data_IF_767349428173
#
_entry.id   IF_767349428173
#
_cell.length_a   1.000
_cell.length_b   1.000
_cell.length_c   1.000
_cell.angle_alpha   90.00
_cell.angle_beta   90.00
_cell.angle_gamma   90.00
#
_symmetry.space_group_name_H-M   'P 1'
#
loop_
_entity.id
_entity.type
_entity.pdbx_description
1 polymer ?
#
# COMPACT_ATOMS: atom_id res chain seq x y z
N UNK A 1 -2.45 -0.92 0.25
CA UNK A 1 -0.99 -0.41 0.40
C UNK A 1 -0.42 -1.24 1.61
N UNK A 2 1.11 -1.02 1.34
CA UNK A 2 1.68 -1.60 2.28
C UNK A 2 1.19 -1.82 4.08
N UNK A 3 1.50 -2.96 5.12
CA UNK A 3 0.94 -3.00 6.00
C UNK A 3 2.49 -2.28 6.80
N UNK A 4 2.61 -0.93 7.27
CA UNK A 4 3.83 -0.97 7.83
C UNK A 4 4.24 -0.99 9.58
N UNK A 5 2.82 -1.87 10.09
CA UNK A 5 3.00 -2.42 11.03
C UNK A 5 2.71 -3.88 11.64
N UNK A 6 3.24 -4.79 10.52
CA UNK A 6 2.46 -6.16 9.98
C UNK A 6 3.39 -7.15 11.04
N UNK A 7 3.81 -8.47 11.86
CA UNK A 7 4.07 -9.07 12.07
C UNK A 7 4.68 -10.16 11.43
N UNK A 8 5.63 -11.30 11.96
CA UNK A 8 6.11 -12.01 11.38
C UNK A 8 7.27 -11.92 10.11
N UNK A 9 7.23 -11.20 9.78
CA UNK A 9 8.33 -10.46 8.93
C UNK A 9 8.75 -8.86 9.35
N UNK A 10 10.52 -8.86 10.41
CA UNK A 10 10.52 -7.29 10.32
C UNK A 10 11.17 -6.73 9.35
N UNK A 11 12.11 -7.56 8.36
CA UNK A 11 12.95 -6.74 7.12
C UNK A 11 11.56 -6.02 6.62
N UNK A 12 10.88 -6.89 5.95
CA UNK A 12 9.80 -6.49 5.42
C UNK A 12 8.67 -5.37 5.61
N UNK A 13 8.62 -5.24 6.93
CA UNK A 13 7.76 -4.26 7.59
C UNK A 13 8.92 -2.88 7.53
N UNK A 14 10.35 -3.24 7.62
CA UNK A 14 10.66 -1.77 7.85
C UNK A 14 11.23 -1.35 6.28
N UNK A 15 11.33 -2.59 5.47
CA UNK A 15 10.92 -1.80 4.15
C UNK A 15 10.06 -1.27 3.61
N UNK A 16 8.76 -1.54 4.62
CA UNK A 16 7.41 -0.75 4.04
C UNK A 16 7.21 0.22 4.74
N UNK A 17 7.92 0.70 5.76
CA UNK A 17 8.36 1.74 6.08
C UNK A 17 9.29 2.63 5.89
N UNK A 18 9.68 2.51 5.24
CA UNK A 18 10.77 3.45 4.51
C UNK A 18 9.82 3.87 3.21
N UNK A 19 9.84 5.60 3.47
CA UNK A 19 9.53 6.08 2.34
C UNK A 19 9.76 5.69 0.97
N UNK A 20 10.69 5.89 0.64
CA UNK A 20 11.57 5.84 -0.61
C UNK A 20 11.06 4.55 -0.85
N UNK A 21 10.81 3.37 -0.54
CA UNK A 21 10.39 1.96 -0.67
C UNK A 21 8.61 2.60 -1.56
N UNK A 22 8.20 3.21 -1.09
CA UNK A 22 6.52 3.34 -0.92
C UNK A 22 6.27 4.61 -2.00
N UNK A 23 6.90 5.34 -2.61
CA UNK A 23 7.46 6.38 -3.49
C UNK A 23 8.06 5.40 -5.00
N UNK A 24 8.82 5.08 -4.83
CA UNK A 24 9.41 3.42 -5.79
C UNK A 24 7.94 2.96 -5.96
N UNK A 25 7.70 2.55 -5.28
CA UNK A 25 5.98 1.59 -5.91
C UNK A 25 5.29 2.34 -6.25
N UNK A 26 4.83 3.98 -6.06
CA UNK A 26 4.00 4.36 -6.39
C UNK A 26 4.14 5.30 -8.19
N UNK A 27 5.48 5.24 -8.13
CA UNK A 27 6.24 5.86 -9.20
C UNK A 27 6.19 4.76 -10.70
N UNK A 28 6.29 3.47 -10.15
CA UNK A 28 6.43 2.16 -10.57
C UNK A 28 5.22 2.33 -10.94
N UNK A 29 4.07 2.60 -10.88
CA UNK A 29 2.48 2.28 -11.82
C UNK A 29 2.13 3.43 -12.53
N UNK A 30 1.97 2.54 -13.88
CA UNK A 30 1.46 3.41 -14.91
C UNK A 30 0.15 4.02 -14.72
N UNK A 31 -0.36 4.78 -14.22
CA UNK A 31 -1.82 5.29 -13.72
C UNK A 31 -2.45 5.29 -15.10
N UNK A 32 -1.75 6.16 -16.22
CA UNK A 32 -2.66 6.21 -17.36
C UNK A 32 -2.89 5.67 -18.70
N UNK A 33 -1.95 3.83 -18.01
CA UNK A 33 -2.56 2.63 -19.23
C UNK A 33 -3.38 1.95 -18.09
N UNK A 34 -3.63 2.03 -16.64
CA UNK A 34 -4.92 1.79 -15.70
C UNK A 34 -5.95 2.63 -16.60
N UNK A 35 -6.25 3.94 -16.37
CA UNK A 35 -7.48 4.69 -16.52
C UNK A 35 -7.76 4.02 -18.30
N UNK A 36 -7.05 4.14 -19.30
CA UNK A 36 -7.13 3.88 -20.62
C UNK A 36 -7.74 2.05 -21.04
N UNK A 37 -7.30 1.32 -19.75
CA UNK A 37 -7.24 -0.07 -20.31
C UNK A 37 -8.69 -0.81 -19.62
N UNK A 38 -8.58 0.03 -18.05
CA UNK A 38 -9.86 -0.62 -17.09
C UNK A 38 -10.65 0.48 -16.83
N UNK A 39 -10.31 1.93 -16.60
CA UNK A 39 -11.51 2.85 -16.56
C UNK A 39 -12.27 3.34 -17.99
N UNK A 40 -11.39 3.02 -19.23
CA UNK A 40 -11.70 3.68 -20.63
C UNK A 40 -11.53 4.91 -20.51
N UNK A 41 -10.18 5.87 -20.37
CA UNK A 41 -10.16 6.80 -19.72
C UNK A 41 -11.04 8.06 -18.91
N UNK A 42 -11.81 7.53 -18.18
CA UNK A 42 -12.88 8.34 -17.58
C UNK A 42 -12.41 8.46 -16.39
N UNK A 43 -11.47 7.72 -16.19
CA UNK A 43 -10.80 8.15 -14.21
C UNK A 43 -9.66 9.67 -14.36
N UNK A 44 -9.32 9.95 -13.23
CA UNK A 44 -8.70 10.58 -13.25
C UNK A 44 -7.48 10.01 -12.54
N UNK A 45 -5.86 10.13 -13.67
CA UNK A 45 -5.18 9.27 -12.86
C UNK A 45 -4.21 9.95 -11.72
N UNK A 46 -4.38 10.04 -10.50
CA UNK A 46 -3.90 10.58 -9.34
C UNK A 46 -3.46 9.66 -8.20
N UNK A 47 -3.09 10.46 -6.87
CA UNK A 47 -2.95 9.60 -5.59
C UNK A 47 -4.81 10.18 -5.10
N UNK A 48 -4.35 8.90 -4.11
CA UNK A 48 -5.89 8.92 -3.30
C UNK A 48 -5.53 10.06 -2.48
N UNK A 49 -6.41 10.91 -2.39
CA UNK A 49 -6.60 12.24 -1.68
C UNK A 49 -8.10 12.26 -1.51
N UNK A 50 -8.24 13.62 -0.85
CA UNK A 50 -10.17 14.34 -0.75
C UNK A 50 -10.33 15.09 -2.13
N UNK A 51 -11.48 14.85 -2.49
CA UNK A 51 -12.24 15.61 -3.14
C UNK A 51 -11.92 17.15 -3.50
N UNK A 52 -11.39 17.65 -5.09
CA UNK A 52 -11.16 18.83 -5.07
C UNK A 52 -11.83 19.71 -4.87
N UNK A 53 -13.28 20.05 -4.51
CA UNK A 53 -14.06 20.88 -3.89
C UNK A 53 -14.07 20.93 -1.87
N UNK A 54 -13.26 19.76 -1.64
CA UNK A 54 -12.92 19.49 -0.37
C UNK A 54 -11.56 20.75 0.25
N UNK A 55 -12.35 21.59 0.86
CA UNK A 55 -11.59 22.81 2.08
C UNK A 55 -9.73 21.98 2.49
N UNK A 56 -9.95 20.92 2.58
CA UNK A 56 -8.27 19.95 2.60
C UNK A 56 -7.78 19.83 1.05
N UNK A 57 -8.36 20.12 0.43
CA UNK A 57 -7.94 19.38 -1.22
C UNK A 57 -6.32 20.26 -1.35
N UNK A 58 -5.60 19.39 -1.36
CA UNK A 58 -3.98 20.05 -2.33
C UNK A 58 -3.97 19.02 -2.91
N UNK A 59 -3.63 20.30 -4.28
CA UNK A 59 -3.33 19.75 -5.70
C UNK A 59 -2.13 18.59 -5.76
N UNK A 60 -1.11 19.03 -4.62
CA UNK A 60 0.62 18.80 -4.66
C UNK A 60 -0.15 16.95 -4.04
N UNK A 61 -0.77 17.12 -3.15
CA UNK A 61 -1.33 15.73 -2.78
C UNK A 61 -1.57 15.07 -3.64
N UNK A 62 -2.59 15.12 -4.73
CA UNK A 62 -2.80 14.45 -5.10
C UNK A 62 -2.25 14.25 -6.74
N UNK A 63 -0.63 14.72 -7.06
CA UNK A 63 0.00 14.81 -8.12
C UNK A 63 1.72 14.14 -7.41
N UNK A 64 1.52 14.32 -5.94
CA UNK A 64 2.85 13.61 -5.65
C UNK A 64 3.43 11.64 -5.96
N UNK A 65 4.42 12.08 -6.75
CA UNK A 65 4.69 10.71 -7.09
C UNK A 65 3.61 9.65 -7.88
N UNK A 66 2.88 10.35 -8.80
CA UNK A 66 1.81 9.77 -9.31
C UNK A 66 1.68 10.06 -10.80
N UNK A 67 2.91 10.13 -11.11
CA UNK A 67 3.80 10.30 -12.76
C UNK A 67 4.37 9.03 -12.68
N UNK A 68 4.26 8.31 -13.98
CA UNK A 68 4.75 6.91 -14.14
C UNK A 68 6.19 7.57 -14.81
N UNK A 69 7.56 6.96 -13.80
CA UNK A 69 8.80 6.66 -14.00
C UNK A 69 9.92 5.70 -13.38
N UNK A 70 10.12 5.04 -14.39
CA UNK A 70 11.04 3.46 -14.15
C UNK A 70 11.84 4.28 -13.77
N UNK A 71 12.73 4.64 -13.71
CA UNK A 71 14.07 5.47 -13.61
C UNK A 71 14.21 5.80 -12.10
N UNK A 72 13.45 6.77 -11.75
CA UNK A 72 13.37 7.40 -10.63
C UNK A 72 13.01 6.37 -9.60
N UNK A 73 11.71 5.60 -10.19
CA UNK A 73 11.53 4.05 -8.89
C UNK A 73 12.57 3.33 -8.69
N UNK A 74 13.35 3.04 -9.99
CA UNK A 74 15.14 1.91 -9.91
C UNK A 74 16.12 2.69 -8.58
N UNK A 75 16.25 4.67 -9.02
CA UNK A 75 17.19 5.26 -8.12
C UNK A 75 16.65 4.99 -6.42
N UNK A 76 15.40 5.50 -6.31
CA UNK A 76 14.78 5.22 -5.17
C UNK A 76 15.09 3.69 -4.25
N UNK A 77 14.50 2.75 -5.16
CA UNK A 77 15.42 1.01 -4.51
C UNK A 77 16.93 0.94 -4.43
N UNK A 78 17.67 1.42 -5.19
CA UNK A 78 19.07 1.33 -5.28
C UNK A 78 19.79 2.30 -4.25
N UNK A 79 19.19 3.93 -3.63
CA UNK A 79 19.08 4.23 -2.48
C UNK A 79 18.81 3.59 -1.05
N UNK A 80 18.35 2.70 -0.88
CA UNK A 80 17.30 2.28 0.31
C UNK A 80 18.86 0.67 0.12
N UNK A 81 19.30 0.33 -0.75
CA UNK A 81 20.40 -0.67 -1.05
C UNK A 81 19.75 -1.87 -1.42
N UNK A 82 18.58 -2.09 -2.25
CA UNK A 82 18.00 -3.08 -2.56
C UNK A 82 18.94 -3.27 -3.92
N UNK A 83 19.79 -4.59 -4.12
CA UNK A 83 20.59 -5.67 -5.03
C UNK A 83 19.64 -6.56 -6.03
N UNK A 84 20.25 -6.40 -7.23
CA UNK A 84 19.43 -7.10 -8.48
C UNK A 84 20.19 -8.75 -7.86
N UNK A 85 19.08 -9.71 -8.30
CA UNK A 85 19.79 -11.08 -8.24
C UNK A 85 20.82 -11.08 -9.56
N UNK A 86 21.15 -11.86 -9.26
CA UNK A 86 22.15 -12.41 -10.68
C UNK A 86 22.32 -12.46 -12.17
N UNK A 87 20.88 -12.81 -12.50
CA UNK A 87 19.97 -12.82 -13.34
C UNK A 87 19.24 -11.24 -14.02
N UNK A 88 19.04 -10.16 -12.95
CA UNK A 88 18.34 -9.31 -12.87
C UNK A 88 17.42 -9.40 -13.21
N UNK A 89 16.82 -10.17 -12.79
CA UNK A 89 15.30 -10.46 -13.04
C UNK A 89 14.38 -9.60 -11.50
N UNK A 90 14.97 -10.27 -10.45
CA UNK A 90 14.32 -9.76 -9.11
C UNK A 90 15.42 -8.90 -8.36
N UNK A 91 14.85 -8.39 -7.35
CA UNK A 91 15.63 -7.52 -6.09
C UNK A 91 15.53 -8.30 -5.24
N UNK A 92 17.11 -8.67 -4.31
CA UNK A 92 17.19 -9.60 -3.30
C UNK A 92 17.27 -8.90 -1.97
N UNK A 93 16.62 -9.62 -1.12
CA UNK A 93 16.58 -8.99 0.17
C UNK A 93 18.49 -9.45 0.75
N UNK A 94 18.76 -8.20 1.37
CA UNK A 94 20.07 -7.88 2.10
C UNK A 94 20.56 -8.79 3.30
N UNK A 95 19.17 -9.47 3.97
CA UNK A 95 19.37 -9.95 5.18
C UNK A 95 19.64 -11.44 5.15
N UNK A 96 19.31 -12.15 3.70
CA UNK A 96 19.00 -13.52 3.32
C UNK A 96 19.32 -14.13 1.63
N UNK A 97 19.01 -13.25 1.18
CA UNK A 97 19.58 -13.17 -0.50
C UNK A 97 18.32 -13.38 -1.16
N UNK A 98 16.68 -13.94 -0.10
CA UNK A 98 16.19 -14.38 -1.33
C UNK A 98 15.58 -13.07 -2.06
N UNK A 99 14.72 -13.54 -3.09
CA UNK A 99 13.66 -12.38 -4.08
C UNK A 99 12.93 -11.39 -3.05
N UNK A 100 13.10 -10.27 -3.17
CA UNK A 100 11.71 -9.72 -2.47
C UNK A 100 9.88 -9.93 -3.00
N UNK A 101 9.32 -10.46 -2.18
CA UNK A 101 8.39 -10.43 -2.51
C UNK A 101 6.84 -10.61 -1.66
N UNK A 102 5.88 -10.60 -1.40
CA UNK A 102 4.80 -10.46 -0.31
C UNK A 102 3.72 -10.79 -0.97
N UNK A 103 2.68 -10.89 -0.18
CA UNK A 103 1.47 -11.65 -0.42
C UNK A 103 0.01 -9.89 -0.86
N UNK A 104 -0.53 -9.57 -1.78
CA UNK A 104 -1.35 -8.53 -1.78
C UNK A 104 -2.84 -9.54 -1.66
N UNK A 105 -3.68 -8.94 -0.23
CA UNK A 105 -5.22 -9.34 -0.30
C UNK A 105 -5.86 -8.19 -1.15
N UNK A 106 -6.98 -8.70 -1.22
CA UNK A 106 -8.31 -8.28 -1.34
C UNK A 106 -9.60 -8.71 -1.84
N UNK A 107 -10.11 -8.06 -1.77
CA UNK A 107 -11.82 -7.96 -2.29
C UNK A 107 -12.13 -8.17 -3.74
N UNK A 108 -12.30 -8.83 -4.34
CA UNK A 108 -12.80 -8.28 -6.23
C UNK A 108 -13.89 -8.37 -6.13
N UNK A 109 -14.38 -7.25 -5.42
CA UNK A 109 -15.90 -6.78 -5.74
C UNK A 109 -15.95 -4.94 -5.65
N UNK A 110 -16.88 -4.74 -6.61
CA UNK A 110 -17.44 -3.68 -6.43
C UNK A 110 -16.48 -2.57 -8.05
N UNK A 111 -15.28 -2.88 -7.97
CA UNK A 111 -14.40 -2.86 -8.91
C UNK A 111 -13.21 -3.84 -9.85
N UNK A 112 -12.29 -3.60 -10.47
CA UNK A 112 -12.23 -4.81 -11.31
C UNK A 112 -10.90 -4.96 -10.71
N UNK A 113 -10.71 -5.01 -9.06
CA UNK A 113 -9.48 -4.84 -8.23
C UNK A 113 -8.52 -6.14 -8.97
N UNK A 114 -8.74 -7.67 -9.92
CA UNK A 114 -8.01 -8.53 -9.91
C UNK A 114 -7.18 -7.99 -11.62
N UNK A 115 -7.75 -7.12 -12.19
CA UNK A 115 -7.26 -6.98 -13.66
C UNK A 115 -6.29 -5.82 -13.34
N UNK A 116 -6.73 -4.69 -12.14
CA UNK A 116 -5.71 -3.91 -11.95
C UNK A 116 -4.25 -4.08 -11.06
N UNK A 117 -4.75 -4.70 -10.06
CA UNK A 117 -3.49 -5.73 -9.28
C UNK A 117 -2.33 -6.53 -10.48
N UNK A 118 -2.85 -7.16 -11.49
CA UNK A 118 -2.30 -7.98 -12.38
C UNK A 118 -1.32 -6.88 -13.36
N UNK A 119 -2.11 -6.00 -13.68
CA UNK A 119 -1.31 -4.49 -14.19
C UNK A 119 0.12 -4.26 -13.03
N UNK A 120 -0.74 -4.03 -11.82
CA UNK A 120 0.60 -3.64 -10.98
C UNK A 120 1.87 -4.44 -10.65
N UNK A 121 1.09 -5.25 -10.63
CA UNK A 121 2.14 -6.50 -10.72
C UNK A 121 3.26 -6.69 -11.83
N UNK A 122 2.59 -6.36 -12.85
CA UNK A 122 3.97 -6.63 -13.95
C UNK A 122 4.84 -5.03 -14.33
N UNK A 123 4.10 -3.96 -13.42
CA UNK A 123 5.05 -2.91 -13.67
C UNK A 123 6.04 -3.20 -12.08
N UNK A 124 5.37 -3.56 -11.11
CA UNK A 124 6.29 -3.80 -10.26
C UNK A 124 7.88 -4.70 -10.71
N UNK A 125 7.29 -5.58 -11.42
CA UNK A 125 8.22 -6.75 -11.84
C UNK A 125 9.36 -6.31 -12.57
N UNK A 126 8.87 -4.71 -13.45
CA UNK A 126 9.82 -4.07 -14.28
C UNK A 126 11.30 -3.53 -13.18
N UNK A 127 10.74 -3.54 -11.87
CA UNK A 127 11.66 -2.92 -10.63
C UNK A 127 12.36 -4.02 -10.02
N UNK A 128 11.91 -5.46 -10.52
CA UNK A 128 12.60 -6.47 -9.76
C UNK A 128 12.01 -6.75 -8.31
N UNK A 129 10.28 -6.18 -8.16
CA UNK A 129 9.39 -6.39 -6.96
C UNK A 129 8.50 -7.15 -7.48
N UNK A 130 8.19 -8.54 -6.89
CA UNK A 130 7.62 -9.47 -7.13
C UNK A 130 6.24 -9.59 -6.24
N UNK A 131 4.63 -9.92 -6.44
CA UNK A 131 3.95 -9.86 -5.48
C UNK A 131 2.98 -11.14 -5.49
N UNK A 132 2.38 -11.83 -4.99
CA UNK A 132 1.36 -12.36 -5.05
C UNK A 132 0.25 -12.03 -4.94
N UNK A 133 -0.83 -12.67 -5.51
CA UNK A 133 -2.38 -11.65 -5.16
C UNK A 133 -3.15 -13.10 -5.19
N UNK A 134 -3.85 -12.15 -3.92
CA UNK A 134 -4.95 -13.58 -3.03
C UNK A 134 -6.03 -12.81 -2.98
N UNK A 135 -7.16 -13.08 -2.97
CA UNK A 135 -8.32 -12.53 -2.89
C UNK A 135 -9.59 -13.87 -2.29
N UNK A 136 -10.18 -12.81 -1.65
CA UNK A 136 -10.96 -13.51 -0.75
C UNK A 136 -12.72 -12.33 -0.27
N UNK A 137 -13.06 -13.20 0.42
CA UNK A 137 -14.56 -12.43 1.12
C UNK A 137 -14.25 -11.20 1.91
N UNK A 138 -14.83 -10.29 2.71
CA UNK A 138 -14.93 -9.32 3.51
C UNK A 138 -14.57 -9.76 4.33
N UNK A 139 -14.99 -10.99 5.18
CA UNK A 139 -14.79 -11.77 6.46
C UNK A 139 -13.37 -12.05 6.26
N UNK A 140 -12.62 -13.13 5.73
CA UNK A 140 -11.37 -13.12 5.74
C UNK A 140 -10.46 -12.07 5.45
N UNK A 141 -10.50 -11.50 4.43
CA UNK A 141 -9.84 -9.72 5.00
C UNK A 141 -9.64 -9.46 6.05
N UNK A 142 -11.12 -9.13 6.99
CA UNK A 142 -11.31 -8.93 7.93
C UNK A 142 -10.52 -9.24 9.02
N UNK A 143 -10.54 -10.48 8.93
CA UNK A 143 -9.89 -11.65 10.20
C UNK A 143 -8.26 -11.51 9.87
N UNK A 144 -7.96 -11.32 8.57
CA UNK A 144 -6.82 -11.24 8.52
C UNK A 144 -5.77 -10.04 9.04
N UNK A 145 -6.89 -8.98 8.72
CA UNK A 145 -6.29 -7.19 8.77
C UNK A 145 -6.48 -7.40 10.50
N UNK A 146 -7.36 -7.57 11.08
CA UNK A 146 -7.37 -7.62 12.93
C UNK A 146 -6.47 -8.20 13.50
N UNK A 147 -5.58 -9.54 13.04
CA UNK A 147 -5.12 -10.33 13.66
C UNK A 147 -3.51 -9.60 12.89
N UNK A 148 -3.62 -7.99 12.38
CA UNK A 148 -2.05 -8.20 12.25
C UNK A 148 -1.68 -8.78 10.61
N UNK A 149 -2.09 -9.61 10.30
CA UNK A 149 -0.98 -10.75 9.31
C UNK A 149 -1.13 -10.53 7.87
N UNK A 150 -1.37 -8.97 7.64
CA UNK A 150 -2.05 -8.26 6.32
C UNK A 150 -0.68 -8.17 5.93
N UNK A 151 -0.38 -8.06 5.16
CA UNK A 151 1.21 -7.85 4.48
C UNK A 151 0.38 -6.56 3.31
N UNK A 152 0.44 -6.57 2.49
CA UNK A 152 -0.70 -5.66 1.47
C UNK A 152 -2.09 -5.83 1.29
N UNK A 153 -2.00 -4.35 1.42
CA UNK A 153 -3.79 -4.52 0.92
C UNK A 153 -3.87 -3.60 0.25
N UNK A 154 -5.08 -4.01 -1.06
CA UNK A 154 -5.06 -3.43 -2.41
C UNK A 154 -6.61 -3.38 -1.96
N UNK A 155 -7.31 -2.12 -1.45
CA UNK A 155 -8.75 -1.55 -1.06
C UNK A 155 -9.12 -0.56 -2.42
N UNK A 156 -10.53 -0.64 -2.10
CA UNK A 156 -10.95 1.27 -2.92
C UNK A 156 -10.75 2.10 -2.60
N UNK A 157 -10.31 3.01 -3.48
CA UNK A 157 -9.74 4.58 -3.04
C UNK A 157 -11.29 4.82 -2.64
N UNK A 158 -11.33 5.54 -1.32
CA UNK A 158 -12.29 6.42 -0.83
C UNK A 158 -12.43 8.13 -1.52
N UNK A 159 -12.95 8.69 -1.80
CA UNK A 159 -13.17 9.82 -2.66
C UNK A 159 -13.93 10.66 -1.25
N UNK A 160 -13.59 11.27 -0.30
CA UNK A 160 -14.80 11.68 0.55
C UNK A 160 -14.14 13.12 0.58
N UNK A 161 -15.39 14.17 0.73
CA UNK A 161 -15.50 15.39 0.40
C UNK A 161 -14.49 15.97 2.09
N UNK A 162 -14.60 15.44 3.03
CA UNK A 162 -14.03 15.59 4.50
C UNK A 162 -13.09 14.51 5.51
N UNK A 163 -12.35 14.57 5.84
CA UNK A 163 -11.82 13.40 6.31
C UNK A 163 -12.59 13.20 7.78
N UNK A 164 -13.44 14.40 8.31
CA UNK A 164 -14.19 14.26 9.10
C UNK A 164 -15.57 13.47 9.06
N UNK A 165 -15.74 12.99 7.77
CA UNK A 165 -16.89 12.39 7.07
C UNK A 165 -17.53 11.07 7.19
N UNK A 166 -16.97 10.06 8.46
CA UNK A 166 -17.40 8.93 9.02
C UNK A 166 -16.49 8.20 9.06
N UNK A 167 -16.85 7.01 8.94
CA UNK A 167 -16.13 5.65 9.08
C UNK A 167 -14.78 5.55 8.00
N UNK A 168 -15.62 5.65 6.90
CA UNK A 168 -14.41 5.87 5.36
C UNK A 168 -13.20 6.52 5.92
N UNK A 169 -13.39 8.11 5.89
CA UNK A 169 -12.47 9.14 6.50
C UNK A 169 -11.12 8.41 7.64
N UNK A 170 -12.15 7.57 8.42
CA UNK A 170 -11.26 7.13 9.82
C UNK A 170 -9.95 6.53 9.35
N UNK A 171 -10.48 5.73 7.62
CA UNK A 171 -9.70 4.43 7.49
C UNK A 171 -8.16 4.78 6.94
N UNK A 172 -7.85 6.36 6.98
CA UNK A 172 -6.57 7.04 6.57
C UNK A 172 -5.61 7.53 7.83
N UNK A 173 -6.76 7.45 8.99
CA UNK A 173 -5.76 7.54 10.16
C UNK A 173 -5.35 6.53 10.76
N UNK A 174 -4.32 6.50 11.51
CA UNK A 174 -4.28 5.71 12.60
C UNK A 174 -4.61 4.69 13.45
N UNK A 175 -5.15 5.75 14.21
CA UNK A 175 -6.60 5.85 15.32
C UNK A 175 -7.86 6.00 14.47
N UNK A 176 -8.34 4.65 14.06
CA UNK A 176 -8.99 4.73 13.16
C UNK A 176 -10.55 3.86 14.47
N UNK A 177 -11.25 4.52 14.83
CA UNK A 177 -12.21 4.29 16.29
C UNK A 177 -13.25 3.11 15.11
N UNK A 178 -13.38 3.23 14.48
CA UNK A 178 -14.36 2.42 12.91
C UNK A 178 -14.69 0.91 13.16
N UNK A 179 -13.56 0.29 14.11
CA UNK A 179 -13.80 -1.37 14.35
C UNK A 179 -13.10 -2.38 13.37
N UNK A 180 -12.62 -1.05 11.98
CA UNK A 180 -12.04 -1.85 11.07
C UNK A 180 -10.45 -0.95 11.52
N UNK A 181 -9.15 -1.93 11.59
CA UNK A 181 -7.78 -1.53 11.30
C UNK A 181 -7.68 -1.14 10.23
N UNK A 182 -6.94 0.26 9.51
CA UNK A 182 -6.46 0.52 8.53
C UNK A 182 -5.30 -0.39 7.86
N UNK A 183 -5.52 -0.94 6.62
CA UNK A 183 -4.63 -1.93 6.15
C UNK A 183 -3.35 -1.67 6.08
N UNK A 184 -2.70 -0.56 6.36
CA UNK A 184 -1.38 -0.25 5.95
C UNK A 184 -0.95 -0.05 7.48
N UNK A 185 -1.61 0.07 9.17
CA UNK A 185 -1.36 0.74 9.72
C UNK A 185 -2.16 -0.53 10.96
N UNK A 186 -2.51 -1.65 10.57
CA UNK A 186 -3.01 -2.41 11.47
C UNK A 186 -2.89 -2.72 13.34
N UNK A 187 -1.59 -3.43 13.17
CA UNK A 187 -1.02 -3.24 14.69
C UNK A 187 -0.71 -1.91 15.21
N UNK A 188 -0.62 -0.69 14.61
CA UNK A 188 -0.78 0.39 15.56
C UNK A 188 -1.84 0.81 16.00
N UNK A 189 -2.99 0.68 15.36
CA UNK A 189 -4.31 0.64 15.52
C UNK A 189 -4.92 0.07 16.99
N UNK A 190 -4.37 -1.45 16.87
CA UNK A 190 -4.93 -2.09 17.86
C UNK A 190 -3.84 -1.65 19.33
N UNK A 191 -2.36 -1.04 18.99
CA UNK A 191 -1.93 -0.83 20.15
C UNK A 191 -2.58 0.27 20.42
N UNK A 192 -3.31 1.40 20.01
CA UNK A 192 -3.74 2.58 20.68
C UNK A 192 -5.12 2.05 21.46
N UNK A 193 -5.75 0.93 20.81
CA UNK A 193 -7.14 0.69 21.59
C UNK A 193 -6.66 -0.34 22.90
N UNK A 194 -5.59 -0.88 22.54
CA UNK A 194 -5.22 -2.09 23.84
C UNK A 194 -3.57 -2.19 23.54
N UNK A 195 -2.49 -1.49 23.99
CA UNK A 195 -0.94 -1.96 24.23
C UNK A 195 -0.65 -3.42 24.60
N UNK A 196 -1.71 -4.08 25.23
CA UNK A 196 -1.87 -5.59 25.53
C UNK A 196 -1.44 -6.48 24.66
N UNK A 197 -2.67 -6.01 23.34
CA UNK A 197 -3.00 -7.06 22.40
C UNK A 197 -1.72 -7.79 21.75
N UNK A 198 -2.24 -8.87 22.02
CA UNK A 198 -1.18 -10.02 21.36
C UNK A 198 -0.55 -9.61 19.36
N UNK A 199 -1.64 -9.00 18.75
CA UNK A 199 -1.15 -8.47 17.58
C UNK A 199 -0.71 -6.93 17.72
N UNK A 200 -0.99 -6.73 18.22
CA UNK A 200 -0.50 -5.56 18.42
C UNK A 200 0.87 -4.64 18.34
N UNK A 201 1.54 -3.91 17.89
CA UNK A 201 2.34 -3.16 17.43
C UNK A 201 2.71 -2.04 17.85
N UNK A 202 3.75 -1.54 18.71
CA UNK A 202 4.35 -0.20 19.04
C UNK A 202 4.20 0.73 18.10
N UNK A 203 3.37 1.50 17.72
CA UNK A 203 3.73 2.64 16.69
C UNK A 203 5.17 3.20 16.91
N UNK A 204 5.83 3.96 15.42
CA UNK A 204 7.02 4.84 15.88
C UNK A 204 6.85 6.36 16.84
N UNK A 205 7.78 6.79 17.36
CA UNK A 205 7.31 8.54 18.13
C UNK A 205 6.77 9.46 17.32
N UNK A 206 7.06 9.73 16.03
CA UNK A 206 6.61 10.62 15.38
C UNK A 206 5.07 10.46 14.66
N UNK A 207 4.47 8.84 15.14
CA UNK A 207 3.14 8.76 14.82
C UNK A 207 2.09 7.90 16.60
N UNK A 208 3.00 8.34 17.47
CA UNK A 208 2.10 8.78 18.53
C UNK A 208 1.75 9.76 18.93
#
# INVERSE_FOLDING_TARGET
GPNQSMVGDDWLRDLFRDVRFRRALSLGIDRNEINDVIAFGLAVPQQNTVLPNSKFYEKEFAESYANFDLNKANALLDEIGLKWDTNRKFRVRNDNGKKITWETLFVDAEQPKMAIAELVRDYWLKLGLDMTLKHGDWGFLGNVNKNNELMFGLNHGFMVADFSAGPIAQQFMVKSGAGWPTTWSAGWNLWFANPENRHAQEPPQHIK
#
